data_IF_247898441540
#
_entry.id   IF_247898441540
#
_cell.length_a   1.000
_cell.length_b   1.000
_cell.length_c   1.000
_cell.angle_alpha   90.00
_cell.angle_beta   90.00
_cell.angle_gamma   90.00
#
_symmetry.space_group_name_H-M   'P 1'
#
loop_
_entity.id
_entity.type
_entity.pdbx_description
1 polymer ?
#
# COMPACT_ATOMS: atom_id res chain seq x y z
N UNK A 1 16.47 -19.63 -6.03
CA UNK A 1 16.67 -19.90 -4.88
C UNK A 1 16.07 -19.13 -3.90
N UNK A 2 14.97 -19.27 -3.34
CA UNK A 2 13.90 -18.60 -2.35
C UNK A 2 14.17 -19.23 -0.92
N UNK A 3 14.96 -18.51 -0.54
CA UNK A 3 15.06 -18.64 1.05
C UNK A 3 14.13 -18.24 1.92
N UNK A 4 12.96 -19.53 2.41
CA UNK A 4 12.31 -19.19 3.26
C UNK A 4 12.56 -19.13 5.04
N UNK A 5 12.37 -18.01 5.54
CA UNK A 5 12.35 -17.93 6.74
C UNK A 5 11.79 -18.08 7.60
N UNK A 6 11.14 -19.51 7.99
CA UNK A 6 9.92 -19.84 8.65
C UNK A 6 10.29 -19.41 10.33
N UNK A 7 10.00 -18.11 10.75
CA UNK A 7 10.17 -18.03 12.65
C UNK A 7 9.24 -18.91 13.37
N UNK A 8 9.36 -19.90 13.84
CA UNK A 8 8.56 -20.54 14.62
C UNK A 8 8.68 -19.09 16.64
N UNK A 9 7.29 -18.75 16.49
CA UNK A 9 7.17 -18.38 17.58
C UNK A 9 6.15 -18.67 18.64
N UNK A 10 6.94 -19.55 19.67
CA UNK A 10 5.68 -19.63 20.28
C UNK A 10 5.38 -18.91 21.65
N UNK A 11 4.21 -18.87 22.27
CA UNK A 11 3.65 -18.67 23.16
C UNK A 11 3.75 -17.66 24.33
N UNK A 12 2.67 -17.08 24.58
CA UNK A 12 2.22 -16.01 25.37
C UNK A 12 2.59 -14.51 25.40
N UNK A 13 1.28 -13.75 25.62
CA UNK A 13 1.19 -12.59 25.55
C UNK A 13 2.31 -11.56 24.74
N UNK A 14 2.63 -12.18 23.54
CA UNK A 14 3.72 -11.40 22.82
C UNK A 14 3.65 -10.43 21.95
N UNK A 15 4.49 -8.61 22.57
CA UNK A 15 4.49 -7.61 22.30
C UNK A 15 5.67 -7.72 21.06
N UNK A 16 5.19 -7.82 20.00
CA UNK A 16 5.86 -8.15 18.84
C UNK A 16 6.31 -6.50 18.22
N UNK A 17 7.42 -6.06 18.52
CA UNK A 17 8.13 -5.35 17.54
C UNK A 17 8.74 -5.41 16.96
N UNK A 18 9.01 -5.46 15.65
CA UNK A 18 10.13 -5.89 14.64
C UNK A 18 10.20 -4.61 14.01
N UNK A 19 11.37 -4.07 14.01
CA UNK A 19 12.06 -3.09 13.12
C UNK A 19 13.59 -3.61 12.96
N UNK A 20 13.49 -4.00 11.35
CA UNK A 20 14.62 -4.55 10.90
C UNK A 20 15.13 -3.50 10.19
N UNK A 21 16.59 -3.36 10.10
CA UNK A 21 16.59 -2.35 9.33
C UNK A 21 17.87 -2.63 8.36
N UNK A 22 17.77 -2.06 7.06
CA UNK A 22 18.38 -2.95 5.69
C UNK A 22 19.80 -3.57 5.56
N UNK A 23 20.49 -3.08 6.91
CA UNK A 23 21.79 -4.19 7.06
C UNK A 23 21.92 -5.06 7.31
N UNK A 24 20.58 -5.80 7.88
CA UNK A 24 20.32 -7.01 8.13
C UNK A 24 19.49 -7.83 7.26
N UNK A 25 19.25 -7.35 6.47
CA UNK A 25 18.85 -8.09 4.87
C UNK A 25 19.52 -8.79 3.98
N UNK A 26 21.26 -8.40 4.00
CA UNK A 26 22.10 -8.43 3.53
C UNK A 26 22.56 -9.88 4.44
N UNK A 27 22.36 -9.73 5.68
CA UNK A 27 23.38 -11.05 6.28
C UNK A 27 21.72 -11.67 6.54
N UNK A 28 21.22 -12.57 5.77
CA UNK A 28 20.77 -13.83 6.09
C UNK A 28 20.68 -13.79 7.86
N UNK A 29 19.76 -13.74 8.29
CA UNK A 29 19.43 -14.40 9.71
C UNK A 29 19.84 -15.64 9.84
N UNK A 30 21.12 -16.37 9.72
CA UNK A 30 21.69 -17.52 10.45
C UNK A 30 20.96 -18.22 11.84
N UNK A 31 19.47 -18.66 11.63
CA UNK A 31 19.31 -19.45 12.64
C UNK A 31 19.97 -20.69 12.90
N UNK A 32 20.25 -20.70 13.91
CA UNK A 32 21.30 -22.38 14.42
C UNK A 32 20.31 -23.47 13.96
N UNK A 33 21.05 -24.48 13.22
CA UNK A 33 19.93 -25.55 13.44
C UNK A 33 20.15 -25.65 14.83
N UNK A 34 19.19 -25.88 15.35
CA UNK A 34 19.11 -27.11 16.34
C UNK A 34 18.93 -28.26 15.96
N UNK A 35 19.91 -29.20 16.22
CA UNK A 35 19.78 -30.73 15.99
C UNK A 35 18.80 -31.45 16.97
N UNK A 36 18.12 -31.98 16.74
CA UNK A 36 17.27 -32.63 18.20
C UNK A 36 15.89 -32.36 18.23
N UNK A 37 14.92 -31.75 18.00
CA UNK A 37 13.87 -31.75 18.69
C UNK A 37 13.17 -32.88 18.55
N UNK A 38 12.46 -33.96 19.23
CA UNK A 38 12.18 -35.08 19.78
C UNK A 38 10.85 -34.77 19.18
N UNK A 39 10.88 -35.85 18.03
CA UNK A 39 9.11 -35.78 17.66
C UNK A 39 8.03 -36.26 18.30
N UNK A 40 8.54 -36.65 19.65
CA UNK A 40 7.50 -36.51 20.55
C UNK A 40 7.16 -35.67 21.57
N UNK A 41 8.05 -34.58 21.84
CA UNK A 41 7.77 -33.34 22.30
C UNK A 41 6.59 -32.50 21.65
N UNK A 42 6.79 -32.73 20.32
CA UNK A 42 5.58 -32.10 19.26
C UNK A 42 4.23 -32.13 19.59
N UNK A 43 4.17 -33.61 19.88
CA UNK A 43 2.75 -34.29 20.25
C UNK A 43 2.40 -34.49 21.72
N UNK A 44 3.46 -33.76 22.54
CA UNK A 44 2.52 -32.86 23.46
C UNK A 44 2.12 -31.73 23.43
N UNK A 45 2.53 -30.78 22.44
CA UNK A 45 2.00 -29.45 21.81
C UNK A 45 0.19 -29.94 21.41
N UNK A 46 -0.04 -31.14 20.99
CA UNK A 46 -1.26 -31.43 20.12
C UNK A 46 -2.67 -31.38 21.04
N UNK A 47 -2.29 -32.08 22.55
CA UNK A 47 -3.28 -32.13 23.26
C UNK A 47 -3.91 -31.41 23.66
N UNK A 48 -3.24 -30.05 23.87
CA UNK A 48 -4.21 -28.72 25.00
C UNK A 48 -4.56 -28.28 23.80
N UNK A 49 -5.70 -27.23 24.00
CA UNK A 49 -6.13 -26.43 23.09
C UNK A 49 -5.37 -25.24 23.24
N UNK A 50 -4.63 -24.97 22.53
CA UNK A 50 -3.84 -23.84 22.13
C UNK A 50 -4.58 -22.17 21.72
N UNK A 51 -4.86 -21.46 22.34
CA UNK A 51 -4.85 -20.15 22.08
C UNK A 51 -3.66 -19.32 21.69
N UNK A 52 -4.21 -19.02 19.89
CA UNK A 52 -3.40 -18.04 19.07
C UNK A 52 -3.66 -16.71 18.54
N UNK A 53 -4.90 -16.25 19.36
CA UNK A 53 -5.31 -15.02 19.47
C UNK A 53 -3.94 -14.32 19.75
N UNK A 54 -4.29 -12.70 18.62
CA UNK A 54 -2.83 -11.56 19.12
C UNK A 54 -3.23 -10.64 18.67
N UNK A 55 -2.10 -9.62 18.70
CA UNK A 55 -2.43 -8.05 18.07
C UNK A 55 -0.93 -7.84 17.72
N UNK A 56 -1.09 -7.28 16.95
CA UNK A 56 0.18 -6.75 16.07
C UNK A 56 -0.09 -5.16 15.71
N UNK A 57 0.90 -4.23 16.88
CA UNK A 57 0.50 -2.96 17.28
C UNK A 57 1.24 -2.36 16.06
N UNK A 58 2.71 -3.04 15.74
CA UNK A 58 3.35 -2.40 14.69
C UNK A 58 4.11 -3.02 13.83
N UNK A 59 4.45 -3.10 12.62
CA UNK A 59 5.15 -3.68 11.46
C UNK A 59 5.83 -3.09 10.86
N UNK A 60 7.05 -2.46 10.24
CA UNK A 60 7.55 -1.40 9.15
C UNK A 60 8.77 -2.23 9.20
N UNK A 61 9.35 -2.16 8.04
CA UNK A 61 10.52 -2.31 7.12
C UNK A 61 11.08 -0.79 6.42
N UNK A 62 12.29 -0.69 7.33
CA UNK A 62 12.71 0.23 7.16
C UNK A 62 12.39 1.92 7.46
N UNK A 63 12.72 2.85 7.00
CA UNK A 63 12.27 4.40 7.35
C UNK A 63 11.10 4.68 7.22
N UNK A 64 10.51 5.36 8.18
CA UNK A 64 9.15 6.27 7.18
C UNK A 64 9.17 7.18 6.30
N UNK A 65 8.36 7.13 5.39
CA UNK A 65 8.30 8.02 4.45
C UNK A 65 6.74 8.87 4.33
N UNK A 66 6.39 9.85 3.82
CA UNK A 66 4.90 10.21 4.12
C UNK A 66 4.08 9.68 2.97
N UNK A 67 3.00 9.36 3.72
CA UNK A 67 2.21 8.53 2.64
C UNK A 67 2.14 6.79 2.69
N UNK A 68 3.27 6.28 3.83
CA UNK A 68 2.98 5.28 3.74
C UNK A 68 1.90 4.85 5.04
N UNK A 69 1.37 3.68 4.23
CA UNK A 69 0.88 2.65 5.26
C UNK A 69 0.86 1.34 5.35
N UNK A 70 1.49 0.96 6.87
CA UNK A 70 1.94 -0.59 6.85
C UNK A 70 -0.31 -1.35 7.47
N UNK A 71 -0.04 -2.13 6.31
CA UNK A 71 -1.31 -3.20 6.57
C UNK A 71 -1.51 -3.79 7.36
N UNK A 72 -0.60 -4.04 8.57
CA UNK A 72 -0.48 -4.63 9.86
C UNK A 72 -0.27 -4.03 10.97
N UNK A 73 -0.35 -2.85 10.86
CA UNK A 73 -0.51 -1.66 11.94
C UNK A 73 -1.67 -2.02 12.81
N UNK A 74 -1.86 -2.60 14.12
CA UNK A 74 -3.09 -2.53 14.82
C UNK A 74 -3.86 -3.57 14.67
N UNK A 75 -3.18 -4.70 13.99
CA UNK A 75 -3.97 -6.01 13.02
C UNK A 75 -4.57 -6.56 14.47
N UNK A 76 -5.49 -6.92 14.90
CA UNK A 76 -6.20 -8.10 15.86
C UNK A 76 -6.95 -9.13 15.52
N UNK A 77 -6.32 -10.48 16.00
CA UNK A 77 -7.12 -11.23 15.15
C UNK A 77 -6.98 -12.38 16.67
N UNK A 78 -8.96 -12.98 16.74
CA UNK A 78 -8.92 -13.65 17.91
C UNK A 78 -9.43 -15.39 17.36
N UNK A 79 -9.25 -16.16 18.10
CA UNK A 79 -9.33 -17.45 17.48
C UNK A 79 -10.63 -17.77 17.91
N UNK A 80 -11.34 -18.51 17.02
CA UNK A 80 -12.83 -18.88 17.08
C UNK A 80 -12.56 -20.51 17.23
N UNK A 81 -11.71 -21.11 16.67
CA UNK A 81 -11.54 -22.88 16.45
C UNK A 81 -10.74 -23.30 17.79
N UNK A 82 -10.77 -24.46 18.30
CA UNK A 82 -10.12 -25.07 19.27
C UNK A 82 -8.65 -25.13 19.17
N UNK A 83 -8.05 -25.54 17.60
CA UNK A 83 -6.52 -25.43 16.93
C UNK A 83 -6.51 -25.31 16.33
N UNK A 84 -5.59 -24.32 15.36
CA UNK A 84 -5.62 -24.42 14.03
C UNK A 84 -4.15 -23.30 13.95
N UNK A 85 -4.10 -23.19 12.96
CA UNK A 85 -2.08 -22.12 12.08
C UNK A 85 -2.86 -20.99 11.54
N UNK A 86 -1.92 -20.30 12.17
CA UNK A 86 -2.42 -18.83 11.34
C UNK A 86 -1.13 -18.75 10.86
N UNK A 87 -1.43 -17.64 9.08
CA UNK A 87 0.07 -17.69 8.51
C UNK A 87 -0.58 -16.40 7.92
N UNK A 88 0.83 -15.77 8.22
CA UNK A 88 0.89 -14.27 7.42
C UNK A 88 1.81 -14.07 5.97
N UNK A 89 1.15 -13.83 5.11
CA UNK A 89 2.50 -14.23 4.20
C UNK A 89 2.97 -12.72 3.67
N UNK A 90 4.28 -12.38 4.12
CA UNK A 90 4.61 -10.39 3.65
C UNK A 90 5.71 -10.65 2.98
N UNK A 91 4.94 -9.62 1.51
CA UNK A 91 5.77 -9.19 0.34
C UNK A 91 6.25 -7.79 1.04
N UNK A 92 7.82 -7.39 0.82
CA UNK A 92 8.46 -6.65 0.90
C UNK A 92 8.84 -5.80 -0.08
N UNK A 93 8.31 -4.54 -1.13
CA UNK A 93 8.86 -4.42 -1.79
C UNK A 93 9.68 -2.55 -1.51
N UNK A 94 11.28 -3.11 -1.84
CA UNK A 94 11.77 -1.71 -1.97
C UNK A 94 11.30 -0.09 -2.73
N UNK A 95 11.09 0.20 -1.87
CA UNK A 95 10.37 1.45 -1.99
C UNK A 95 11.57 2.70 -2.25
N UNK A 96 11.83 3.84 -2.69
CA UNK A 96 12.60 4.79 -2.95
C UNK A 96 11.46 6.65 -3.35
N UNK A 97 11.99 7.30 -2.06
CA UNK A 97 11.25 8.43 -1.96
C UNK A 97 11.89 9.47 -2.39
N UNK A 98 11.34 10.34 -2.95
CA UNK A 98 12.13 11.10 -3.27
C UNK A 98 11.27 12.53 -3.08
N UNK A 99 11.58 13.73 -2.34
CA UNK A 99 10.89 14.86 -1.80
C UNK A 99 11.04 15.83 -3.15
N UNK A 100 10.21 16.60 -2.91
CA UNK A 100 10.21 17.83 -3.70
C UNK A 100 11.75 18.89 -3.65
N UNK A 101 12.32 18.70 -2.76
CA UNK A 101 13.21 19.57 -2.01
C UNK A 101 15.17 18.66 -2.76
N UNK A 102 14.27 17.28 -3.98
CA UNK A 102 15.78 16.87 -3.84
C UNK A 102 15.97 15.43 -2.93
N UNK A 103 15.40 15.21 -1.52
CA UNK A 103 16.21 14.50 -0.79
C UNK A 103 15.60 13.50 -0.60
N UNK A 104 16.35 11.96 -0.91
CA UNK A 104 15.68 10.64 -1.08
C UNK A 104 16.05 9.40 0.24
N UNK A 105 14.97 8.92 0.76
CA UNK A 105 14.72 8.07 1.80
C UNK A 105 14.57 6.80 0.90
N UNK A 106 15.48 6.02 1.09
CA UNK A 106 15.57 4.55 0.93
C UNK A 106 14.63 3.49 2.19
N UNK A 107 13.58 3.37 1.78
CA UNK A 107 12.71 1.91 2.65
C UNK A 107 12.10 1.35 2.34
N UNK A 108 11.41 0.41 2.63
CA UNK A 108 10.51 -1.04 2.02
C UNK A 108 9.11 -0.56 1.91
N UNK A 109 8.19 -0.83 1.44
CA UNK A 109 6.75 -1.15 1.86
C UNK A 109 6.58 -2.70 1.54
N UNK A 110 5.17 -2.84 2.23
CA UNK A 110 4.60 -4.27 2.20
C UNK A 110 3.67 -4.67 1.84
N UNK A 111 2.99 -5.94 1.69
CA UNK A 111 1.74 -6.34 1.34
C UNK A 111 1.40 -7.57 2.21
N UNK A 112 0.03 -7.79 2.72
CA UNK A 112 0.27 -9.14 3.56
C UNK A 112 -0.66 -9.88 2.94
N UNK A 113 -0.77 -11.38 3.19
CA UNK A 113 -2.10 -12.29 2.69
C UNK A 113 -1.89 -13.24 3.78
N UNK A 114 -3.22 -13.08 4.46
CA UNK A 114 -3.62 -14.25 5.99
C UNK A 114 -3.96 -15.22 5.42
N UNK A 115 -3.50 -16.36 5.71
CA UNK A 115 -3.94 -17.78 5.59
C UNK A 115 -4.21 -18.32 7.30
N UNK A 116 -5.49 -18.58 7.98
CA UNK A 116 -5.73 -19.75 8.44
C UNK A 116 -6.69 -20.67 8.00
N UNK A 117 -5.85 -22.12 9.12
CA UNK A 117 -5.88 -23.13 8.42
C UNK A 117 -6.11 -24.29 9.89
N UNK A 118 -7.56 -24.21 10.02
CA UNK A 118 -8.20 -25.11 11.30
C UNK A 118 -7.72 -26.80 11.48
N UNK A 119 -7.35 -26.98 12.87
CA UNK A 119 -7.39 -28.35 13.00
C UNK A 119 -8.70 -29.31 12.32
N UNK A 120 -8.73 -30.08 11.08
CA UNK A 120 -9.57 -30.93 10.38
C UNK A 120 -9.73 -32.32 11.31
N UNK A 121 -10.04 -32.69 11.71
CA UNK A 121 -10.42 -34.37 12.32
C UNK A 121 -10.09 -35.18 11.58
N UNK A 122 -9.07 -35.50 10.84
CA UNK A 122 -8.22 -36.29 10.56
C UNK A 122 -6.97 -36.13 9.27
N UNK A 123 -6.83 -35.07 9.11
CA UNK A 123 -5.84 -35.25 8.51
C UNK A 123 -4.14 -34.59 10.07
N UNK A 124 -2.96 -35.13 9.34
CA UNK A 124 -2.38 -34.86 10.34
C UNK A 124 -1.70 -33.22 10.94
N UNK A 125 -2.24 -33.04 11.99
CA UNK A 125 -2.59 -31.75 12.70
C UNK A 125 -1.66 -31.38 12.60
N UNK A 126 -2.36 -30.07 12.31
CA UNK A 126 -1.28 -28.66 11.72
C UNK A 126 -0.88 -28.31 13.07
N UNK A 127 0.29 -28.50 13.09
CA UNK A 127 1.12 -27.84 14.42
C UNK A 127 0.36 -26.06 14.75
N UNK A 128 -0.46 -25.98 16.08
CA UNK A 128 -0.80 -24.87 16.14
C UNK A 128 0.37 -23.50 16.62
N UNK A 129 -0.28 -22.58 15.83
CA UNK A 129 0.89 -21.48 16.19
C UNK A 129 0.41 -19.92 15.03
N UNK A 130 1.23 -19.00 15.52
CA UNK A 130 1.25 -17.71 14.55
C UNK A 130 2.72 -17.90 13.75
N UNK A 131 2.35 -18.10 12.19
CA UNK A 131 4.17 -17.78 11.26
C UNK A 131 3.64 -16.69 10.58
N UNK A 132 4.95 -15.84 10.20
CA UNK A 132 5.21 -15.29 9.64
C UNK A 132 6.30 -15.42 8.10
N UNK A 133 5.68 -15.47 6.72
CA UNK A 133 6.84 -15.72 6.17
C UNK A 133 6.79 -13.98 5.38
N UNK A 134 7.86 -14.21 5.11
CA UNK A 134 8.20 -12.58 4.36
C UNK A 134 9.27 -12.89 3.04
N UNK A 135 8.87 -12.52 1.83
CA UNK A 135 9.62 -12.48 0.99
C UNK A 135 9.95 -11.36 -0.01
N UNK A 136 10.85 -11.21 -0.73
CA UNK A 136 11.42 -9.59 -1.35
C UNK A 136 10.78 -9.70 -2.96
N UNK A 137 10.00 -9.00 -3.05
CA UNK A 137 9.38 -8.54 -4.35
C UNK A 137 10.84 -8.23 -5.63
N UNK A 138 10.77 -8.73 -6.66
CA UNK A 138 11.78 -8.40 -7.56
C UNK A 138 11.67 -6.82 -7.94
N UNK A 139 10.48 -6.22 -7.50
CA UNK A 139 10.61 -4.68 -8.43
C UNK A 139 10.32 -3.66 -6.88
N UNK A 140 10.88 -2.20 -7.66
CA UNK A 140 11.52 -1.70 -6.84
C UNK A 140 10.35 -0.79 -7.29
N UNK A 141 9.77 0.25 -6.12
CA UNK A 141 8.99 1.47 -6.19
C UNK A 141 9.66 2.71 -6.00
N UNK A 142 9.50 3.69 -7.25
CA UNK A 142 10.35 4.72 -6.71
C UNK A 142 8.97 6.08 -6.74
N UNK A 143 8.98 6.82 -5.85
CA UNK A 143 8.43 8.03 -5.66
C UNK A 143 8.88 9.35 -5.71
N UNK A 144 8.10 10.12 -6.58
CA UNK A 144 9.42 11.37 -6.90
C UNK A 144 7.94 12.64 -6.67
N UNK A 145 7.87 13.22 -5.77
CA UNK A 145 7.10 14.53 -5.33
C UNK A 145 7.70 15.59 -6.23
N UNK A 146 6.80 15.74 -7.41
CA UNK A 146 6.89 17.14 -8.10
C UNK A 146 6.40 18.15 -7.35
N UNK A 147 6.79 19.59 -7.81
CA UNK A 147 6.00 20.49 -7.72
C UNK A 147 5.77 21.11 -8.85
N UNK A 148 4.21 21.53 -9.26
CA UNK A 148 3.30 21.97 -10.26
C UNK A 148 3.74 23.12 -10.67
N UNK A 149 4.05 23.39 -11.58
CA UNK A 149 5.25 25.15 -12.01
C UNK A 149 4.20 25.98 -11.84
N UNK A 150 4.85 26.90 -11.71
CA UNK A 150 3.47 28.45 -11.86
C UNK A 150 3.61 28.54 -13.25
N UNK A 151 4.10 28.07 -14.36
CA UNK A 151 3.68 27.98 -15.70
C UNK A 151 2.75 27.49 -16.07
N UNK A 152 2.19 26.33 -15.40
CA UNK A 152 0.87 25.48 -15.37
C UNK A 152 -0.07 26.76 -15.11
N UNK A 153 -0.50 27.26 -14.23
CA UNK A 153 -0.96 28.30 -13.72
C UNK A 153 -1.02 29.71 -14.66
N UNK A 154 0.00 29.99 -14.90
CA UNK A 154 -0.21 31.09 -16.27
C UNK A 154 -1.17 30.43 -17.83
N UNK A 155 -0.57 29.12 -18.03
CA UNK A 155 -1.27 28.57 -19.12
C UNK A 155 -3.12 29.13 -18.92
N UNK A 156 -3.57 28.53 -17.99
CA UNK A 156 -4.57 28.30 -17.52
C UNK A 156 -4.96 29.80 -17.55
N UNK A 157 -4.52 30.72 -16.82
CA UNK A 157 -5.13 32.16 -17.08
C UNK A 157 -5.08 32.59 -18.37
N UNK A 158 -3.93 32.63 -18.92
CA UNK A 158 -3.97 32.57 -20.31
C UNK A 158 -5.18 32.32 -21.24
N UNK A 159 -5.23 31.16 -21.02
CA UNK A 159 -6.35 30.49 -21.75
C UNK A 159 -7.66 30.66 -21.46
N UNK A 160 -8.37 31.32 -20.19
CA UNK A 160 -9.47 31.95 -19.81
C UNK A 160 -8.97 33.53 -20.55
N UNK A 161 -8.37 34.40 -20.32
CA UNK A 161 -8.37 35.62 -20.83
C UNK A 161 -8.50 35.72 -22.07
N UNK A 162 -7.68 34.90 -22.75
CA UNK A 162 -8.00 34.69 -24.59
C UNK A 162 -9.13 34.19 -24.96
N UNK A 163 -9.63 33.35 -24.35
CA UNK A 163 -11.08 32.83 -24.60
C UNK A 163 -12.60 33.75 -24.41
N UNK A 164 -12.08 34.50 -23.50
CA UNK A 164 -13.05 35.40 -22.98
C UNK A 164 -13.19 36.75 -23.89
N UNK A 165 -11.61 37.05 -24.36
CA UNK A 165 -11.79 38.07 -25.63
C UNK A 165 -12.03 38.01 -27.15
N UNK A 166 -11.95 36.32 -27.40
CA UNK A 166 -12.17 35.79 -28.23
C UNK A 166 -13.81 35.51 -28.67
N UNK A 167 -14.34 35.82 -27.58
CA UNK A 167 -15.64 35.55 -27.32
C UNK A 167 -16.80 36.74 -27.28
N UNK A 168 -15.91 37.37 -26.70
CA UNK A 168 -16.75 38.94 -27.05
C UNK A 168 -16.42 39.34 -27.99
N UNK A 169 -15.38 39.40 -29.16
CA UNK A 169 -15.12 40.31 -30.51
C UNK A 169 -16.01 39.22 -31.29
N UNK A 170 -16.31 37.74 -30.96
CA UNK A 170 -17.59 37.29 -31.93
C UNK A 170 -18.90 38.12 -31.62
N UNK A 171 -19.26 37.73 -30.43
CA UNK A 171 -20.25 38.21 -30.13
C UNK A 171 -20.68 40.16 -30.41
N UNK A 172 -19.88 40.66 -30.27
CA UNK A 172 -19.85 42.16 -30.76
C UNK A 172 -19.93 42.42 -32.28
N UNK A 173 -19.22 41.30 -32.98
CA UNK A 173 -19.11 41.14 -34.35
C UNK A 173 -20.51 40.66 -34.96
N UNK A 174 -21.14 40.10 -34.09
CA UNK A 174 -22.58 39.36 -34.41
C UNK A 174 -23.86 40.07 -34.42
N UNK A 175 -23.52 40.96 -32.95
CA UNK A 175 -24.54 42.10 -32.71
C UNK A 175 -24.54 42.82 -33.67
N UNK A 176 -23.23 43.86 -34.25
CA UNK A 176 -23.57 44.51 -35.46
C UNK A 176 -23.79 44.23 -36.66
N UNK A 177 -23.57 42.69 -37.08
CA UNK A 177 -24.08 42.45 -38.54
C UNK A 177 -25.16 41.90 -38.14
N UNK A 178 -25.85 41.61 -37.35
CA UNK A 178 -27.12 41.33 -37.39
C UNK A 178 -28.10 42.39 -36.92
N UNK A 179 -27.72 43.59 -36.37
CA UNK A 179 -28.50 44.89 -36.52
C UNK A 179 -28.51 45.43 -37.70
N UNK A 180 -27.41 45.06 -38.76
CA UNK A 180 -26.88 45.88 -40.16
C UNK A 180 -27.99 45.62 -40.89
N UNK A 181 -27.97 44.08 -40.98
CA UNK A 181 -29.31 43.02 -41.45
C UNK A 181 -30.31 43.17 -41.51
N UNK A 182 -30.55 42.97 -40.03
CA UNK A 182 -32.55 43.49 -40.09
C UNK A 182 -32.89 45.18 -39.80
N UNK A 183 -31.94 45.97 -39.98
CA UNK A 183 -32.46 47.28 -40.40
C UNK A 183 -32.19 47.36 -42.07
N UNK A 184 -31.29 46.76 -42.61
CA UNK A 184 -31.84 46.73 -44.40
C UNK A 184 -32.75 45.70 -44.43
N UNK A 185 -32.92 44.83 -43.69
CA UNK A 185 -34.54 44.03 -44.16
C UNK A 185 -35.41 44.90 -44.08
N UNK A 186 -35.61 45.55 -43.00
CA UNK A 186 -36.73 46.71 -42.61
C UNK A 186 -36.54 47.61 -43.76
N UNK A 187 -35.50 48.10 -44.10
CA UNK A 187 -35.32 49.21 -45.05
C UNK A 187 -35.79 48.80 -46.60
N UNK A 188 -36.07 47.57 -46.34
CA UNK A 188 -36.31 46.81 -47.95
C UNK A 188 -37.80 46.19 -48.15
N UNK A 189 -38.44 46.88 -46.72
CA UNK A 189 -39.82 46.78 -46.83
C UNK A 189 -40.59 45.59 -47.14
N UNK A 190 -40.04 44.56 -46.56
CA UNK A 190 -40.77 43.33 -46.20
C UNK A 190 -41.98 42.94 -45.01
N UNK A 191 -42.82 43.57 -44.71
CA UNK A 191 -43.38 43.61 -43.31
C UNK A 191 -44.87 44.40 -43.56
N UNK A 192 -45.38 44.00 -44.29
CA UNK A 192 -46.68 44.38 -44.66
C UNK A 192 -46.88 43.19 -45.19
#
# INVERSE_FOLDING_TARGET
MFSFVSILVSFSALHVTFSAKERDFSKGLKMKKQSGVHVHDLLAFQKDSFNISHKINRLAFGEYFPGVVNPLDGVQWTQETPSGMFQYFIKVVPTVYTDVSGHTIQSNQFSVTEHFRGADIGRLQSLPGVFFFYDLSPIKVTFTEEHVSFLHFLTNVCAIVGGVFTVSGILDSFIYHGQKAIKKKMEIGKFS
#
